data_IF_379052273604
#
_entry.id   IF_379052273604
#
_cell.length_a   1.000
_cell.length_b   1.000
_cell.length_c   1.000
_cell.angle_alpha   90.00
_cell.angle_beta   90.00
_cell.angle_gamma   90.00
#
_symmetry.space_group_name_H-M   'P 1'
#
loop_
_entity.id
_entity.type
_entity.pdbx_description
1 polymer ?
#
# COMPACT_ATOMS: atom_id res chain seq x y z
N UNK A 1 63.31 -12.29 36.08
CA UNK A 1 63.58 -13.17 35.37
C UNK A 1 63.48 -12.33 34.04
N UNK A 2 64.43 -12.01 33.23
CA UNK A 2 64.41 -11.70 31.64
C UNK A 2 64.74 -12.51 30.47
N UNK A 3 63.70 -12.17 29.63
CA UNK A 3 63.88 -12.05 28.28
C UNK A 3 63.23 -11.52 27.32
N UNK A 4 63.53 -10.24 26.83
CA UNK A 4 63.94 -9.68 25.42
C UNK A 4 62.48 -10.48 24.50
N UNK A 5 62.16 -9.94 23.27
CA UNK A 5 62.71 -8.43 22.64
C UNK A 5 61.83 -8.50 21.37
N UNK A 6 61.27 -7.39 20.76
CA UNK A 6 62.01 -7.08 19.16
C UNK A 6 60.27 -6.40 19.16
N UNK A 7 61.10 -5.47 18.26
CA UNK A 7 59.97 -4.17 17.36
C UNK A 7 59.90 -5.00 16.28
N UNK A 8 58.80 -4.50 15.23
CA UNK A 8 58.62 -4.08 13.99
C UNK A 8 57.41 -3.90 13.26
N UNK A 9 56.96 -2.50 12.72
CA UNK A 9 56.25 -2.37 11.33
C UNK A 9 54.78 -1.10 11.15
N UNK A 10 54.96 -0.15 10.99
CA UNK A 10 54.28 0.18 10.33
C UNK A 10 53.21 0.17 9.56
N UNK A 11 51.85 0.06 9.91
CA UNK A 11 51.42 -0.12 8.31
C UNK A 11 50.39 0.80 8.67
N UNK A 12 50.31 2.25 7.57
CA UNK A 12 48.88 2.87 7.87
C UNK A 12 47.83 1.71 6.63
N UNK A 13 46.50 1.70 7.04
CA UNK A 13 45.22 1.31 6.21
C UNK A 13 44.56 2.21 5.87
N UNK A 14 44.64 3.55 5.41
CA UNK A 14 43.30 3.61 4.93
C UNK A 14 42.40 3.20 4.51
N UNK A 15 40.90 3.90 4.65
CA UNK A 15 39.76 3.19 4.18
C UNK A 15 38.94 2.35 4.68
N UNK A 16 37.65 2.52 4.80
CA UNK A 16 36.74 1.98 4.04
C UNK A 16 35.53 2.69 4.99
N UNK A 17 35.01 3.61 4.36
CA UNK A 17 33.80 4.30 4.81
C UNK A 17 32.74 3.59 4.86
N UNK A 18 31.83 3.32 5.63
CA UNK A 18 30.42 2.81 6.35
C UNK A 18 30.08 4.55 5.64
N UNK A 19 29.72 4.03 4.43
CA UNK A 19 28.40 5.08 4.27
C UNK A 19 26.98 4.47 4.74
N UNK A 20 26.43 5.47 5.61
CA UNK A 20 25.06 4.58 6.30
C UNK A 20 23.99 4.69 4.94
N UNK A 21 23.72 3.74 4.50
CA UNK A 21 22.68 2.71 3.77
C UNK A 21 21.24 3.93 4.68
N UNK A 22 21.06 5.29 3.84
CA UNK A 22 19.70 6.03 4.45
C UNK A 22 19.05 4.84 3.62
N UNK A 23 18.12 4.00 4.78
CA UNK A 23 16.61 3.10 4.18
C UNK A 23 15.95 4.80 4.60
N UNK A 24 15.67 5.56 3.75
CA UNK A 24 14.27 6.46 3.56
C UNK A 24 13.77 5.16 2.98
N UNK A 25 12.93 5.42 4.64
CA UNK A 25 11.68 4.57 4.18
C UNK A 25 10.58 5.37 3.28
N UNK A 26 10.07 5.04 2.42
CA UNK A 26 9.02 6.07 1.81
C UNK A 26 7.85 5.95 3.32
N UNK A 27 7.33 7.27 3.24
CA UNK A 27 5.90 7.15 4.20
C UNK A 27 4.50 6.00 3.70
N UNK A 28 3.94 5.14 4.44
CA UNK A 28 3.53 4.29 4.15
C UNK A 28 1.89 5.15 4.16
N UNK A 29 1.17 4.81 3.06
CA UNK A 29 0.23 5.62 2.86
C UNK A 29 -1.15 4.44 3.38
N UNK A 30 -1.87 4.49 3.85
CA UNK A 30 -2.85 3.73 4.12
C UNK A 30 -4.47 5.03 3.90
N UNK A 31 -5.20 4.22 2.78
CA UNK A 31 -6.80 5.17 2.19
C UNK A 31 -7.74 4.20 2.79
N UNK A 32 -8.82 5.13 2.93
CA UNK A 32 -10.00 4.45 3.58
C UNK A 32 -11.13 5.33 3.14
N UNK A 33 -12.03 4.74 2.61
CA UNK A 33 -13.27 4.99 1.80
C UNK A 33 -14.53 4.49 2.28
N UNK A 34 -15.14 5.33 3.50
CA UNK A 34 -16.18 5.03 3.94
C UNK A 34 -17.53 5.80 3.05
N UNK A 35 -18.69 4.81 3.21
CA UNK A 35 -20.10 5.06 2.60
C UNK A 35 -19.78 5.32 0.88
N UNK A 36 -20.25 6.34 0.43
CA UNK A 36 -19.77 6.64 -0.92
C UNK A 36 -18.19 7.05 -1.21
N UNK A 37 -17.51 7.09 -0.42
CA UNK A 37 -15.85 7.38 -0.44
C UNK A 37 -15.54 5.75 -0.93
N UNK A 38 -16.43 4.84 -1.46
CA UNK A 38 -15.90 3.57 -1.86
C UNK A 38 -15.66 3.95 -3.15
N UNK A 39 -16.34 4.56 -3.97
CA UNK A 39 -15.94 5.45 -5.74
C UNK A 39 -15.53 5.95 -5.43
N UNK A 40 -14.98 6.85 -4.85
CA UNK A 40 -13.63 7.54 -4.86
C UNK A 40 -12.41 5.92 -4.53
N UNK A 41 -12.26 5.59 -3.98
CA UNK A 41 -11.25 4.25 -3.90
C UNK A 41 -11.27 3.49 -5.02
N UNK A 42 -12.71 3.43 -5.62
CA UNK A 42 -12.52 2.64 -6.95
C UNK A 42 -11.52 3.30 -8.22
N UNK A 43 -11.87 4.42 -7.68
CA UNK A 43 -10.74 5.40 -8.81
C UNK A 43 -9.71 5.01 -9.07
N UNK A 44 -9.09 5.75 -7.38
CA UNK A 44 -7.30 5.30 -6.83
C UNK A 44 -7.18 4.08 -7.01
N UNK A 45 -7.67 3.25 -7.34
CA UNK A 45 -7.62 1.35 -7.61
C UNK A 45 -7.36 1.21 -8.71
N UNK A 46 -8.46 1.90 -10.00
CA UNK A 46 -8.17 2.18 -11.30
C UNK A 46 -6.52 2.42 -11.83
N UNK A 47 -6.80 4.06 -10.98
CA UNK A 47 -4.91 4.48 -11.20
C UNK A 47 -3.81 3.73 -10.92
N UNK A 48 -3.99 2.96 -9.70
CA UNK A 48 -2.86 2.61 -9.10
C UNK A 48 -2.52 0.68 -10.06
N UNK A 49 -3.62 0.38 -10.27
CA UNK A 49 -3.75 -0.38 -11.67
C UNK A 49 -2.85 -0.44 -12.89
N UNK A 50 -3.33 0.66 -13.88
CA UNK A 50 -2.97 1.44 -14.23
C UNK A 50 -1.32 2.24 -14.57
N UNK A 51 -1.20 2.75 -13.07
CA UNK A 51 0.18 3.11 -13.08
C UNK A 51 1.71 2.16 -13.50
N UNK A 52 2.55 2.69 -14.33
CA UNK A 52 3.68 1.92 -14.85
C UNK A 52 4.54 1.73 -12.91
N UNK A 53 5.26 0.91 -12.52
CA UNK A 53 6.41 0.68 -11.67
C UNK A 53 7.49 1.35 -12.43
N UNK A 54 7.58 2.92 -11.61
CA UNK A 54 9.16 3.32 -12.05
C UNK A 54 10.01 2.82 -11.77
N UNK A 55 11.18 2.20 -12.81
CA UNK A 55 12.10 1.75 -12.42
C UNK A 55 12.78 2.77 -12.00
N UNK A 56 13.61 2.20 -10.94
CA UNK A 56 14.89 3.51 -10.48
C UNK A 56 15.81 3.43 -10.97
N UNK A 57 16.02 3.47 -12.49
CA UNK A 57 17.52 3.12 -13.41
C UNK A 57 17.12 4.25 -13.37
N UNK A 58 16.85 5.55 -13.39
CA UNK A 58 17.51 7.03 -13.54
C UNK A 58 17.62 7.78 -11.96
N UNK A 59 18.58 6.98 -11.41
CA UNK A 59 19.82 7.47 -10.79
C UNK A 59 20.28 7.64 -11.34
N UNK A 60 21.29 9.31 -11.82
CA UNK A 60 22.30 9.77 -12.55
C UNK A 60 23.62 8.44 -12.54
N UNK A 61 23.62 8.16 -13.40
CA UNK A 61 24.60 7.50 -12.90
C UNK A 61 25.98 8.10 -13.22
N UNK A 62 26.95 7.70 -12.16
CA UNK A 62 27.91 8.82 -11.84
C UNK A 62 28.76 8.04 -12.91
N UNK A 63 29.20 9.65 -13.61
CA UNK A 63 29.97 10.21 -14.39
C UNK A 63 30.35 11.57 -14.40
N UNK A 64 30.31 13.22 -13.48
CA UNK A 64 30.79 13.59 -13.59
C UNK A 64 31.59 13.97 -11.89
N UNK A 65 32.58 14.85 -12.37
CA UNK A 65 33.53 14.76 -10.84
C UNK A 65 33.04 15.61 -10.02
N UNK A 66 33.74 15.24 -8.76
CA UNK A 66 33.34 15.78 -7.19
C UNK A 66 33.25 17.44 -7.42
N UNK A 67 32.83 18.10 -6.90
CA UNK A 67 32.39 19.38 -6.45
C UNK A 67 31.53 18.95 -5.31
N UNK A 68 31.84 18.87 -3.77
CA UNK A 68 31.95 18.41 -2.61
C UNK A 68 30.76 20.07 -2.03
N UNK A 69 29.19 20.03 -2.88
CA UNK A 69 28.44 20.84 -1.95
C UNK A 69 27.52 19.81 -0.82
N UNK A 70 27.51 20.26 0.41
CA UNK A 70 26.65 19.30 1.41
C UNK A 70 25.50 18.65 1.08
N UNK A 71 25.07 17.30 1.18
CA UNK A 71 23.71 16.21 1.08
C UNK A 71 22.64 16.92 0.78
N UNK A 72 22.40 17.62 -0.21
CA UNK A 72 20.84 18.42 0.45
C UNK A 72 20.09 17.41 1.12
N UNK A 73 19.41 17.83 2.05
CA UNK A 73 18.01 17.63 2.95
C UNK A 73 17.19 17.29 1.83
N UNK A 74 17.38 15.81 1.29
CA UNK A 74 16.14 15.21 1.12
C UNK A 74 14.73 15.41 2.34
N UNK A 75 14.26 16.57 1.77
CA UNK A 75 13.17 16.61 2.82
C UNK A 75 11.85 15.55 2.54
N UNK A 76 11.84 15.21 3.68
CA UNK A 76 11.04 13.77 3.97
C UNK A 76 9.39 14.85 3.87
N UNK A 77 8.88 14.06 2.71
CA UNK A 77 7.54 15.07 2.67
C UNK A 77 6.82 13.82 3.66
N UNK A 78 5.92 14.34 4.26
CA UNK A 78 4.62 13.31 4.78
C UNK A 78 3.89 12.75 3.87
N UNK A 79 3.24 13.86 2.87
CA UNK A 79 2.65 13.91 1.89
C UNK A 79 3.27 13.74 0.31
N UNK A 80 2.94 12.92 -0.58
CA UNK A 80 4.00 12.42 -1.77
C UNK A 80 3.74 13.80 -2.77
N UNK A 81 4.64 14.00 -3.62
CA UNK A 81 4.23 15.01 -4.45
C UNK A 81 3.89 15.06 -5.56
N UNK A 82 3.76 13.80 -6.07
CA UNK A 82 3.89 13.52 -7.47
C UNK A 82 2.52 11.94 -7.01
N UNK A 83 2.04 12.03 -8.05
CA UNK A 83 0.92 10.87 -8.45
C UNK A 83 1.49 9.73 -8.30
N UNK A 84 2.46 9.52 -8.95
CA UNK A 84 3.36 8.02 -8.70
C UNK A 84 3.78 7.49 -7.33
N UNK A 85 4.46 8.43 -6.85
CA UNK A 85 4.93 8.65 -5.04
C UNK A 85 3.86 8.33 -4.19
N UNK A 86 2.58 9.05 -4.76
CA UNK A 86 1.22 8.40 -3.88
C UNK A 86 1.01 7.21 -4.42
N UNK A 87 0.78 6.85 -5.16
CA UNK A 87 -0.01 5.50 -6.06
C UNK A 87 1.10 4.62 -4.89
N UNK A 88 2.39 4.84 -5.17
CA UNK A 88 3.75 3.76 -4.53
C UNK A 88 3.68 3.80 -3.04
N UNK A 89 3.52 5.38 -2.35
CA UNK A 89 3.02 4.92 -0.52
C UNK A 89 1.71 3.99 -0.36
N UNK A 90 1.06 3.96 -1.04
CA UNK A 90 -0.13 3.20 -0.84
C UNK A 90 0.24 1.92 -0.35
N UNK A 91 -0.08 0.94 0.68
CA UNK A 91 0.16 -0.35 1.44
C UNK A 91 -1.33 -0.89 1.69
N UNK A 92 -2.50 0.32 2.16
CA UNK A 92 -3.25 -0.41 2.63
C UNK A 92 -4.69 0.40 1.72
N UNK A 93 -5.82 -0.26 1.32
CA UNK A 93 -7.14 0.00 1.12
C UNK A 93 -8.20 -0.58 1.79
N UNK A 94 -8.79 0.30 2.29
CA UNK A 94 -9.87 0.27 3.14
C UNK A 94 -11.19 0.84 2.66
N UNK A 95 -12.42 -0.42 2.60
CA UNK A 95 -13.38 -0.24 1.78
C UNK A 95 -13.92 -0.46 3.33
N UNK A 96 -14.65 1.14 3.50
CA UNK A 96 -15.70 0.68 5.36
C UNK A 96 -16.78 0.98 4.64
N UNK A 97 -18.11 -0.05 4.98
CA UNK A 97 -19.16 0.14 5.05
C UNK A 97 -19.70 1.02 3.39
N UNK A 98 -19.00 0.31 2.54
CA UNK A 98 -19.30 0.72 1.02
C UNK A 98 -20.54 1.24 0.80
N UNK A 99 -21.62 2.02 0.28
CA UNK A 99 -22.41 1.95 -0.24
C UNK A 99 -22.88 3.08 -1.34
N UNK A 100 -23.47 2.46 -2.12
CA UNK A 100 -23.91 3.73 -3.10
C UNK A 100 -25.81 2.94 -3.59
N UNK A 101 -26.34 4.59 -4.13
CA UNK A 101 -27.52 4.00 -4.51
C UNK A 101 -27.97 3.20 -5.76
N UNK A 102 -26.78 3.17 -6.38
CA UNK A 102 -26.71 2.33 -7.63
C UNK A 102 -25.37 1.45 -7.67
N UNK A 103 -25.29 0.76 -8.60
CA UNK A 103 -24.19 -0.37 -9.07
C UNK A 103 -22.90 1.10 -8.88
N UNK A 104 -21.66 0.19 -8.33
CA UNK A 104 -20.49 0.59 -8.84
C UNK A 104 -20.12 0.91 -7.41
N UNK A 105 -20.36 0.68 -6.53
CA UNK A 105 -19.79 0.46 -5.10
C UNK A 105 -18.34 -0.09 -4.94
N UNK A 106 -18.53 -1.47 -5.78
CA UNK A 106 -17.05 -2.13 -5.50
C UNK A 106 -16.91 -2.31 -6.98
N UNK A 107 -15.84 -2.62 -7.13
CA UNK A 107 -14.64 -2.29 -8.26
C UNK A 107 -15.00 -4.05 -8.82
N UNK A 108 -15.63 -4.29 -9.64
CA UNK A 108 -15.87 -5.94 -10.31
C UNK A 108 -15.06 -6.07 -11.76
N UNK A 109 -14.35 -5.20 -12.13
CA UNK A 109 -13.26 -5.30 -13.34
C UNK A 109 -11.95 -5.82 -13.33
N UNK A 110 -12.22 -7.38 -14.04
CA UNK A 110 -10.82 -8.12 -13.89
C UNK A 110 -9.81 -8.05 -14.04
N UNK A 111 -9.38 -6.63 -14.71
CA UNK A 111 -8.12 -5.97 -15.37
C UNK A 111 -7.50 -5.50 -14.28
N UNK A 112 -8.46 -4.54 -13.64
CA UNK A 112 -7.98 -3.48 -12.81
C UNK A 112 -6.68 -4.40 -11.51
N UNK A 113 -7.18 -5.73 -10.93
CA UNK A 113 -6.78 -6.88 -10.43
C UNK A 113 -5.32 -7.53 -10.60
N UNK A 114 -5.63 -7.66 -12.15
CA UNK A 114 -4.68 -8.32 -13.06
C UNK A 114 -3.43 -7.56 -13.29
N UNK A 115 -3.66 -6.45 -13.37
CA UNK A 115 -2.69 -5.49 -13.81
C UNK A 115 -2.20 -4.77 -12.03
N UNK A 116 -2.71 -4.94 -11.18
CA UNK A 116 -2.24 -4.53 -9.97
C UNK A 116 -1.12 -5.65 -9.61
N UNK A 117 -1.32 -7.26 -9.84
CA UNK A 117 -1.16 -8.18 -9.88
C UNK A 117 0.47 -8.05 -9.95
N UNK A 118 0.18 -7.66 -11.93
CA UNK A 118 1.71 -7.60 -12.90
C UNK A 118 2.26 -6.64 -11.81
N UNK A 119 2.12 -5.38 -11.59
CA UNK A 119 2.55 -4.36 -11.32
C UNK A 119 3.37 -4.73 -9.52
N UNK A 120 2.70 -5.92 -8.81
CA UNK A 120 3.24 -5.87 -7.95
C UNK A 120 4.94 -7.10 -7.96
N UNK A 121 4.39 -7.49 -8.95
CA UNK A 121 5.59 -8.63 -9.51
C UNK A 121 7.02 -8.16 -10.03
N UNK A 122 6.52 -6.66 -10.64
CA UNK A 122 7.12 -6.17 -11.36
C UNK A 122 8.02 -5.14 -10.35
N UNK A 123 7.86 -5.29 -9.23
CA UNK A 123 8.97 -4.39 -7.89
C UNK A 123 8.06 -3.67 -7.37
N UNK A 124 6.81 -3.03 -7.50
CA UNK A 124 6.14 -2.15 -6.28
C UNK A 124 5.94 -2.88 -5.21
N UNK A 125 5.35 -2.16 -4.11
CA UNK A 125 5.89 -1.85 -3.06
C UNK A 125 4.31 -3.14 -2.84
N UNK A 126 4.29 -3.44 -1.42
CA UNK A 126 3.45 -4.80 -1.37
C UNK A 126 2.33 -4.29 -0.71
N UNK A 127 0.87 -4.23 -0.94
CA UNK A 127 -0.52 -4.07 -1.12
C UNK A 127 -1.75 -4.87 -0.47
N UNK A 128 -2.20 -4.63 0.66
CA UNK A 128 -3.36 -4.83 1.24
C UNK A 128 -5.14 -4.23 1.36
N UNK A 129 -5.83 -5.10 0.51
CA UNK A 129 -7.33 -4.61 0.42
C UNK A 129 -7.99 -5.25 1.80
N UNK A 130 -8.61 -4.04 2.36
CA UNK A 130 -9.66 -4.14 3.55
C UNK A 130 -10.72 -3.87 3.00
N UNK A 131 -11.80 -5.44 3.30
CA UNK A 131 -13.21 -4.82 2.94
C UNK A 131 -13.94 -4.91 4.52
N UNK A 132 -14.28 -3.96 5.27
CA UNK A 132 -15.16 -3.61 6.44
C UNK A 132 -16.08 -3.63 5.92
N UNK A 133 -17.50 -4.24 6.48
CA UNK A 133 -19.17 -3.85 6.22
C UNK A 133 -19.68 -4.42 7.19
N UNK A 134 -20.73 -4.06 7.45
CA UNK A 134 -22.08 -4.37 8.45
C UNK A 134 -23.15 -4.95 7.89
N UNK A 135 -24.16 -6.03 8.94
CA UNK A 135 -25.38 -6.23 7.81
C UNK A 135 -26.19 -4.93 7.21
N UNK A 136 -25.81 -3.90 7.73
CA UNK A 136 -26.60 -2.48 7.03
C UNK A 136 -26.25 -2.15 5.70
N UNK A 137 -25.21 -2.58 5.52
CA UNK A 137 -24.67 -2.31 3.95
C UNK A 137 -24.71 -3.90 3.18
N UNK A 138 -24.05 -4.82 3.92
CA UNK A 138 -23.71 -6.48 3.01
C UNK A 138 -25.18 -7.13 3.12
N UNK A 139 -26.20 -6.94 3.90
CA UNK A 139 -27.71 -7.62 4.11
C UNK A 139 -28.76 -6.79 3.91
N UNK A 140 -28.46 -5.53 3.04
CA UNK A 140 -29.83 -4.76 2.60
C UNK A 140 -30.68 -5.44 1.52
N UNK A 141 -31.39 -6.38 1.60
CA UNK A 141 -32.19 -6.82 -0.05
C UNK A 141 -32.38 -5.53 -0.82
N UNK A 142 -32.39 -4.25 -0.48
CA UNK A 142 -33.05 -3.62 -1.25
C UNK A 142 -31.53 -2.85 -2.03
N UNK A 143 -30.60 -3.30 -1.89
CA UNK A 143 -29.50 -3.19 -2.55
C UNK A 143 -28.08 -4.30 -2.32
N UNK A 144 -28.84 -5.47 -3.21
CA UNK A 144 -28.35 -6.93 -3.36
C UNK A 144 -27.00 -6.69 -3.87
N UNK A 145 -27.21 -5.31 -4.76
CA UNK A 145 -25.46 -5.68 -6.04
C UNK A 145 -24.27 -5.05 -4.89
N UNK A 146 -24.33 -4.26 -3.68
CA UNK A 146 -23.80 -4.25 -2.55
C UNK A 146 -23.04 -5.37 -2.49
N UNK A 147 -23.46 -5.80 -1.96
CA UNK A 147 -23.05 -7.64 -1.80
C UNK A 147 -22.54 -8.07 -2.91
N UNK A 148 -22.99 -8.27 -3.67
CA UNK A 148 -22.98 -8.60 -5.19
C UNK A 148 -21.29 -8.28 -5.71
N UNK A 149 -21.49 -7.17 -5.62
CA UNK A 149 -20.26 -6.55 -6.57
C UNK A 149 -18.95 -6.59 -5.04
N UNK A 150 -19.40 -6.77 -3.80
CA UNK A 150 -18.32 -6.91 -3.14
C UNK A 150 -17.44 -8.18 -3.11
N UNK A 151 -18.72 -9.62 -3.11
CA UNK A 151 -18.44 -10.90 -3.13
C UNK A 151 -17.68 -11.30 -4.55
N UNK A 152 -18.04 -10.41 -5.72
CA UNK A 152 -16.68 -10.39 -7.02
C UNK A 152 -15.68 -9.77 -7.16
N UNK A 153 -15.53 -8.64 -6.14
CA UNK A 153 -14.08 -7.85 -5.72
C UNK A 153 -13.23 -8.83 -4.88
N UNK A 154 -13.92 -9.02 -3.81
CA UNK A 154 -13.26 -10.01 -3.34
C UNK A 154 -12.54 -11.86 -3.93
N UNK A 155 -13.57 -11.74 -4.38
CA UNK A 155 -13.21 -13.30 -5.75
C UNK A 155 -11.84 -13.36 -6.57
N UNK A 156 -11.88 -12.17 -7.32
CA UNK A 156 -11.03 -10.84 -7.96
C UNK A 156 -9.62 -10.82 -7.30
N UNK A 157 -9.48 -10.25 -6.02
CA UNK A 157 -8.44 -10.05 -5.23
C UNK A 157 -7.79 -11.35 -4.80
N UNK A 158 -8.79 -12.28 -4.44
CA UNK A 158 -8.24 -13.72 -3.63
C UNK A 158 -7.46 -14.14 -5.38
N UNK A 159 -8.48 -14.36 -6.81
CA UNK A 159 -7.44 -14.96 -7.22
C UNK A 159 -6.35 -14.53 -8.00
N UNK A 160 -6.20 -13.25 -7.59
CA UNK A 160 -4.83 -12.53 -8.37
C UNK A 160 -3.79 -12.52 -7.24
N UNK A 161 -3.80 -12.60 -6.14
CA UNK A 161 -3.23 -12.54 -4.88
C UNK A 161 -2.14 -14.03 -4.57
N UNK A 162 -2.81 -14.88 -5.30
CA UNK A 162 -1.19 -15.92 -5.48
C UNK A 162 -0.25 -15.51 -7.01
N UNK A 163 -1.00 -14.81 -7.53
CA UNK A 163 -0.42 -14.03 -8.97
C UNK A 163 0.75 -13.12 -8.38
N UNK A 164 0.78 -12.88 -7.16
CA UNK A 164 1.41 -11.22 -7.00
C UNK A 164 2.74 -11.87 -6.40
N UNK A 165 3.16 -12.94 -6.10
CA UNK A 165 4.43 -13.39 -5.22
C UNK A 165 4.14 -13.21 -3.83
N UNK A 166 2.82 -13.14 -3.11
CA UNK A 166 2.80 -13.15 -1.65
C UNK A 166 2.58 -11.29 -1.69
N UNK A 167 2.32 -10.69 -2.18
CA UNK A 167 2.57 -9.30 -2.14
C UNK A 167 1.31 -8.63 -2.18
N UNK A 168 0.04 -9.14 -2.84
CA UNK A 168 -1.43 -8.93 -2.53
C UNK A 168 -1.57 -9.39 -1.76
N UNK A 169 -2.29 -8.97 -0.58
CA UNK A 169 -3.13 -9.52 0.82
C UNK A 169 -4.82 -8.98 0.54
N UNK A 170 -5.56 -9.78 0.82
CA UNK A 170 -6.98 -9.61 0.67
C UNK A 170 -7.54 -9.85 2.35
N UNK A 171 -7.89 -9.33 2.81
CA UNK A 171 -9.13 -9.53 4.31
C UNK A 171 -10.70 -8.81 4.04
N UNK A 172 -11.69 -9.54 4.27
CA UNK A 172 -12.79 -9.36 4.62
C UNK A 172 -12.92 -9.16 5.86
N UNK A 173 -14.22 -8.23 6.81
CA UNK A 173 -14.15 -8.42 8.21
C UNK A 173 -15.87 -7.80 8.07
N UNK A 174 -16.56 -8.37 8.68
CA UNK A 174 -17.88 -8.05 9.10
C UNK A 174 -18.10 -7.85 10.76
N UNK A 175 -18.66 -6.36 10.77
CA UNK A 175 -19.31 -6.55 12.02
C UNK A 175 -20.55 -6.23 12.49
N UNK A 176 -20.37 -6.03 13.60
CA UNK A 176 -22.35 -6.28 13.83
C UNK A 176 -22.78 -7.66 13.69
N UNK A 177 -22.00 -8.73 13.47
CA UNK A 177 -22.94 -9.72 12.45
C UNK A 177 -23.98 -10.16 13.56
N UNK A 178 -24.58 -10.74 14.71
CA UNK A 178 -24.74 -10.75 15.40
C UNK A 178 -25.91 -9.38 15.86
N UNK A 179 -26.44 -8.80 15.32
CA UNK A 179 -26.83 -7.45 15.19
C UNK A 179 -27.87 -7.09 14.46
N UNK A 180 -29.26 -6.67 14.44
CA UNK A 180 -29.90 -6.27 13.30
C UNK A 180 -29.52 -5.04 12.62
N UNK A 181 -29.62 -5.16 10.97
CA UNK A 181 -29.19 -4.33 10.51
C UNK A 181 -29.88 -2.59 10.52
N UNK A 182 -28.94 -1.44 11.06
CA UNK A 182 -29.78 -0.20 11.71
C UNK A 182 -28.81 0.58 10.65
N UNK A 183 -29.26 1.99 10.39
CA UNK A 183 -29.01 3.21 10.04
C UNK A 183 -27.42 3.57 11.38
N UNK A 184 -27.59 3.13 12.48
CA UNK A 184 -26.61 3.70 13.25
C UNK A 184 -25.37 2.77 13.08
N UNK A 185 -25.63 1.46 12.71
CA UNK A 185 -24.47 0.73 12.34
C UNK A 185 -23.66 1.33 11.37
N UNK A 186 -23.82 1.92 10.36
CA UNK A 186 -23.52 2.28 9.39
C UNK A 186 -22.41 3.53 9.61
N UNK A 187 -22.34 4.30 11.03
CA UNK A 187 -21.19 5.39 11.31
C UNK A 187 -20.82 4.50 12.80
N UNK A 188 -21.79 4.16 13.65
CA UNK A 188 -20.78 3.24 14.58
C UNK A 188 -19.64 1.93 14.32
N UNK A 189 -19.69 1.41 12.68
CA UNK A 189 -18.65 0.97 12.52
C UNK A 189 -17.21 1.85 12.69
N UNK A 190 -17.36 3.08 12.11
CA UNK A 190 -15.95 4.51 12.17
C UNK A 190 -15.49 4.33 13.16
N UNK A 191 -16.14 3.72 14.52
CA UNK A 191 -15.17 3.87 16.20
C UNK A 191 -14.83 2.27 16.28
N UNK A 192 -15.59 1.32 15.48
CA UNK A 192 -15.20 -0.21 15.40
C UNK A 192 -14.08 -0.48 14.98
N UNK A 193 -13.44 0.42 13.89
CA UNK A 193 -12.77 0.25 12.82
C UNK A 193 -10.93 -0.52 13.48
N UNK A 194 -10.63 -1.54 12.92
CA UNK A 194 -9.29 -1.69 13.46
C UNK A 194 -8.39 -1.31 12.20
N UNK A 195 -7.79 -0.27 12.76
CA UNK A 195 -6.68 -0.26 11.25
C UNK A 195 -5.47 -0.24 11.90
N UNK A 196 -4.72 -1.73 12.22
CA UNK A 196 -3.65 -2.02 12.56
C UNK A 196 -2.45 -3.20 11.59
#
# INVERSE_FOLDING_TARGET
MQVKKVISGKEVHTQSGCTPSFCFSQPKTFILGFSKGGTVLNQIVIELGFSDVESNANSPSAGQPIDRHPCGSEEIYIVPRTKEGLLNSISEIHYVDVGLNSAGAYLTNHDVFERISKRLMQGAPSLRFILHGTPRQWSDKRCDWIRSERDKMLNLLESEAPKSGGKLKVLARYYFADEPASMQMHFEIIESLDVS
#
